data_IF_897111772216
#
_entry.id   IF_897111772216
#
_cell.length_a   1.000
_cell.length_b   1.000
_cell.length_c   1.000
_cell.angle_alpha   90.00
_cell.angle_beta   90.00
_cell.angle_gamma   90.00
#
_symmetry.space_group_name_H-M   'P 1'
#
loop_
_entity.id
_entity.type
_entity.pdbx_description
1 polymer ?
#
# COMPACT_ATOMS: atom_id res chain seq x y z
N UNK A 1 -22.29 -5.92 -9.31
CA UNK A 1 -21.91 -5.09 -9.72
C UNK A 1 -20.45 -4.88 -8.89
N UNK A 2 -19.31 -4.80 -9.64
CA UNK A 2 -17.85 -4.56 -8.39
C UNK A 2 -18.03 -3.38 -8.06
N UNK A 3 -18.14 -3.26 -6.29
CA UNK A 3 -18.21 -1.64 -5.92
C UNK A 3 -16.75 -1.60 -5.21
N UNK A 4 -16.26 0.11 -5.98
CA UNK A 4 -15.20 0.76 -5.71
C UNK A 4 -15.08 1.19 -4.53
N UNK A 5 -13.88 1.01 -3.60
CA UNK A 5 -13.90 1.53 -2.17
C UNK A 5 -12.84 2.13 -2.16
N UNK A 6 -12.57 3.38 -1.77
CA UNK A 6 -11.15 4.18 -1.40
C UNK A 6 -10.86 3.44 -0.05
N UNK A 7 -9.29 3.39 -0.21
CA UNK A 7 -8.74 2.91 1.05
C UNK A 7 -7.46 3.93 1.37
N UNK A 8 -7.80 4.03 2.86
CA UNK A 8 -6.11 4.51 3.08
C UNK A 8 -5.46 3.66 3.67
N UNK A 9 -4.00 3.65 3.28
CA UNK A 9 -3.15 2.54 4.04
C UNK A 9 -2.20 3.19 4.23
N UNK A 10 -1.71 3.00 5.50
CA UNK A 10 -0.25 3.59 6.03
C UNK A 10 0.65 2.43 6.59
N UNK A 11 2.06 2.49 5.96
CA UNK A 11 2.67 1.50 6.16
C UNK A 11 4.23 2.15 7.15
N UNK A 12 4.03 1.20 8.57
CA UNK A 12 4.90 1.55 9.83
C UNK A 12 6.47 0.77 9.73
N UNK A 13 7.04 0.90 10.28
CA UNK A 13 7.88 0.27 10.64
C UNK A 13 10.04 1.16 10.37
N UNK A 14 11.06 0.44 10.62
CA UNK A 14 11.65 1.03 11.02
C UNK A 14 12.36 2.30 9.35
N UNK A 15 13.43 2.87 9.75
CA UNK A 15 13.95 3.32 8.52
C UNK A 15 14.51 2.38 8.11
N UNK A 16 14.42 2.22 6.41
CA UNK A 16 15.33 1.32 5.52
C UNK A 16 14.95 -0.09 5.10
N UNK A 17 13.92 -0.19 6.28
CA UNK A 17 13.45 -1.27 5.65
C UNK A 17 12.59 -1.74 4.56
N UNK A 18 12.75 -0.99 3.42
CA UNK A 18 11.97 -1.33 2.10
C UNK A 18 10.50 -1.01 2.04
N UNK A 19 9.83 -0.20 3.22
CA UNK A 19 8.22 0.42 3.09
C UNK A 19 7.75 0.77 1.64
N UNK A 20 8.68 2.33 1.11
CA UNK A 20 8.95 3.01 -0.18
C UNK A 20 8.94 1.93 -1.34
N UNK A 21 9.85 0.86 -1.34
CA UNK A 21 10.57 -0.18 -1.99
C UNK A 21 8.99 -0.93 -2.40
N UNK A 22 7.81 -1.27 -1.34
CA UNK A 22 6.77 -2.49 -1.41
C UNK A 22 6.11 -1.52 -2.13
N UNK A 23 5.70 -0.25 -2.35
CA UNK A 23 4.61 1.16 -3.03
C UNK A 23 5.27 0.94 -3.61
N UNK A 24 6.49 1.20 -3.76
CA UNK A 24 7.02 1.28 -5.40
C UNK A 24 6.78 -0.07 -6.43
N UNK A 25 6.84 -1.12 -6.02
CA UNK A 25 6.46 -2.18 -6.76
C UNK A 25 4.85 -2.69 -6.72
N UNK A 26 4.54 -2.16 -6.19
CA UNK A 26 2.96 -2.58 -5.98
C UNK A 26 2.02 -1.75 -7.03
N UNK A 27 2.35 0.05 -6.97
CA UNK A 27 2.85 1.09 -7.83
C UNK A 27 2.89 1.12 -8.93
N UNK A 28 4.30 1.00 -9.54
CA UNK A 28 4.49 0.71 -10.95
C UNK A 28 5.11 -0.06 -11.17
N UNK A 29 5.03 -1.68 -11.08
CA UNK A 29 5.73 -2.55 -11.45
C UNK A 29 7.35 -2.54 -11.31
N UNK A 30 8.02 -1.61 -10.88
CA UNK A 30 9.24 -1.40 -10.56
C UNK A 30 10.08 -1.69 -10.00
N UNK A 31 11.69 -1.51 -9.83
CA UNK A 31 11.81 -2.22 -8.26
C UNK A 31 13.32 -1.69 -8.40
N UNK A 32 13.70 -0.65 -7.10
CA UNK A 32 15.04 0.50 -7.40
C UNK A 32 15.82 -0.18 -5.80
N UNK A 33 17.04 -0.64 -6.82
CA UNK A 33 17.97 -1.51 -5.04
C UNK A 33 18.71 0.09 -4.31
N UNK A 34 18.64 1.43 -5.10
CA UNK A 34 19.37 2.60 -4.60
C UNK A 34 18.20 3.64 -4.46
N UNK A 35 16.58 2.89 -4.33
CA UNK A 35 15.69 3.78 -3.24
C UNK A 35 16.14 4.60 -1.83
N UNK A 36 16.18 5.83 -2.33
CA UNK A 36 16.68 6.45 -0.48
C UNK A 36 15.83 6.90 0.41
N UNK A 37 16.21 6.61 1.38
CA UNK A 37 15.45 6.57 2.77
C UNK A 37 14.27 8.07 2.28
N UNK A 38 13.01 7.68 2.59
CA UNK A 38 11.97 8.92 2.72
C UNK A 38 12.18 9.75 3.83
N UNK A 39 12.56 11.47 3.18
CA UNK A 39 12.61 12.32 3.86
C UNK A 39 10.81 12.57 4.35
N UNK A 40 10.68 12.23 5.78
CA UNK A 40 9.54 12.40 6.42
C UNK A 40 8.48 11.73 6.07
N UNK A 41 7.40 12.28 4.89
CA UNK A 41 5.93 11.22 4.63
C UNK A 41 6.16 11.47 3.11
N UNK A 42 6.04 9.99 2.53
CA UNK A 42 5.63 9.58 1.00
C UNK A 42 4.02 9.50 0.78
N UNK A 43 3.32 10.04 0.21
CA UNK A 43 1.86 10.13 -0.07
C UNK A 43 1.54 9.91 -1.54
N UNK A 44 1.56 8.82 -2.43
CA UNK A 44 1.33 8.68 -3.90
C UNK A 44 0.32 8.55 -3.70
N UNK A 45 -0.59 9.27 -5.12
CA UNK A 45 -2.01 9.42 -4.89
C UNK A 45 -2.15 8.41 -6.29
N UNK A 46 -2.02 6.96 -5.94
CA UNK A 46 -2.44 6.34 -7.61
C UNK A 46 -3.65 5.05 -6.60
N UNK A 47 -4.27 4.96 -7.88
CA UNK A 47 -5.62 4.31 -7.85
C UNK A 47 -5.48 2.96 -8.67
N UNK A 48 -5.28 2.08 -7.58
CA UNK A 48 -5.26 0.49 -8.10
C UNK A 48 -6.70 -0.62 -8.14
N UNK A 49 -6.87 -1.09 -9.27
CA UNK A 49 -7.84 -2.03 -8.54
C UNK A 49 -7.43 -3.29 -7.92
N UNK A 50 -7.90 -3.47 -6.91
CA UNK A 50 -7.53 -4.66 -6.37
C UNK A 50 -8.86 -5.45 -6.53
N UNK A 51 -8.64 -6.72 -7.51
CA UNK A 51 -9.73 -7.61 -7.22
C UNK A 51 -10.03 -8.31 -5.41
N UNK A 52 -11.06 -7.60 -5.27
CA UNK A 52 -11.80 -8.75 -3.81
C UNK A 52 -12.24 -10.20 -4.13
N UNK A 53 -12.02 -11.32 -4.10
CA UNK A 53 -12.77 -12.25 -3.72
C UNK A 53 -14.35 -11.89 -2.80
N UNK A 54 -15.44 -11.77 -3.75
CA UNK A 54 -17.00 -11.88 -3.34
C UNK A 54 -17.22 -13.21 -2.37
N UNK A 55 -16.85 -12.62 -1.01
CA UNK A 55 -17.15 -13.73 -0.11
C UNK A 55 -16.33 -13.87 1.18
N UNK A 56 -15.52 -13.12 1.52
CA UNK A 56 -15.31 -12.83 2.94
C UNK A 56 -15.37 -11.41 3.20
N UNK A 57 -16.36 -12.03 4.61
CA UNK A 57 -16.74 -10.28 5.85
C UNK A 57 -15.16 -8.84 5.58
N UNK A 58 -15.68 -8.54 5.31
CA UNK A 58 -14.62 -6.88 5.54
C UNK A 58 -14.13 -6.99 6.89
N UNK A 59 -12.66 -7.52 6.96
CA UNK A 59 -12.53 -7.36 8.39
C UNK A 59 -11.95 -6.22 8.71
N UNK A 60 -12.67 -5.94 9.76
CA UNK A 60 -12.26 -4.83 10.65
C UNK A 60 -10.86 -4.27 10.32
N UNK A 61 -10.55 -2.91 10.21
CA UNK A 61 -9.08 -2.42 9.98
C UNK A 61 -8.51 -2.30 11.51
N UNK A 62 -9.36 -2.04 12.48
CA UNK A 62 -9.22 -2.26 14.09
C UNK A 62 -8.59 -3.53 14.29
N UNK A 63 -8.55 -4.93 13.29
CA UNK A 63 -8.14 -6.32 13.83
C UNK A 63 -6.57 -6.72 12.95
N UNK A 64 -6.04 -5.43 12.44
CA UNK A 64 -4.57 -5.67 12.04
C UNK A 64 -3.61 -4.75 12.77
N UNK A 65 -4.46 -3.71 13.79
CA UNK A 65 -3.37 -2.93 14.39
C UNK A 65 -3.37 -3.38 15.51
#
# INVERSE_FOLDING_TARGET
MMAIRELKVCLLGDTGVGKSSIVCRFVQDHFDHNISPTIGFWFPQIMKSIQHCQGSPPTPVWKII
#
